data_IF_616611836213
#
_entry.id   IF_616611836213
#
_cell.length_a   1.000
_cell.length_b   1.000
_cell.length_c   1.000
_cell.angle_alpha   90.00
_cell.angle_beta   90.00
_cell.angle_gamma   90.00
#
_symmetry.space_group_name_H-M   'P 1'
#
loop_
_entity.id
_entity.type
_entity.pdbx_description
1 polymer ?
#
# COMPACT_ATOMS: atom_id res chain seq x y z
N UNK A 1 22.77 -25.80 100.52
CA UNK A 1 22.79 -26.85 99.54
C UNK A 1 21.41 -25.99 98.76
N UNK A 2 21.90 -25.59 97.41
CA UNK A 2 20.61 -25.12 96.55
C UNK A 2 19.50 -25.66 96.11
N UNK A 3 18.46 -25.35 96.16
CA UNK A 3 17.74 -25.53 94.73
C UNK A 3 16.33 -24.69 95.00
N UNK A 4 16.85 -23.25 94.18
CA UNK A 4 15.81 -22.42 93.60
C UNK A 4 15.51 -22.46 92.15
N UNK A 5 14.63 -23.91 92.11
CA UNK A 5 14.11 -23.86 90.90
C UNK A 5 13.50 -22.60 89.96
N UNK A 6 13.98 -23.03 89.14
CA UNK A 6 14.27 -21.53 87.85
C UNK A 6 12.96 -22.04 86.93
N UNK A 7 12.74 -20.77 86.34
CA UNK A 7 12.26 -20.41 84.57
C UNK A 7 10.99 -20.70 84.41
N UNK A 8 10.46 -19.65 83.97
CA UNK A 8 9.54 -18.70 82.93
C UNK A 8 8.27 -19.14 82.56
N UNK A 9 7.48 -17.88 82.87
CA UNK A 9 6.48 -17.62 82.49
C UNK A 9 6.51 -18.48 80.88
N UNK A 10 5.80 -19.34 80.01
CA UNK A 10 6.22 -18.75 78.04
C UNK A 10 4.72 -18.28 77.74
N UNK A 11 5.57 -17.05 77.66
CA UNK A 11 4.41 -16.03 76.91
C UNK A 11 4.10 -16.74 75.27
N UNK A 12 2.51 -17.16 75.44
CA UNK A 12 2.22 -17.36 74.46
C UNK A 12 1.71 -16.11 73.74
N UNK A 13 2.67 -15.80 72.21
CA UNK A 13 2.35 -14.73 71.25
C UNK A 13 0.87 -15.61 70.67
N UNK A 14 -0.26 -15.06 71.10
CA UNK A 14 -1.63 -15.07 69.90
C UNK A 14 -0.88 -14.07 68.88
N UNK A 15 -1.38 -15.13 67.65
CA UNK A 15 -1.48 -14.67 66.18
C UNK A 15 -2.75 -14.22 66.29
N UNK A 16 -3.27 -13.30 65.65
CA UNK A 16 -4.65 -13.16 65.04
C UNK A 16 -4.63 -14.28 63.37
N UNK A 17 -5.86 -14.58 63.04
CA UNK A 17 -5.74 -15.49 62.10
C UNK A 17 -6.14 -13.54 61.15
N UNK A 18 -4.84 -13.75 60.18
CA UNK A 18 -5.30 -12.74 58.93
C UNK A 18 -6.03 -13.53 58.03
N UNK A 19 -7.32 -12.75 58.00
CA UNK A 19 -8.38 -12.86 56.71
C UNK A 19 -7.71 -12.15 55.65
N UNK A 20 -7.06 -12.98 54.63
CA UNK A 20 -6.58 -12.59 53.19
C UNK A 20 -8.66 -12.47 52.58
N UNK A 21 -8.14 -10.78 52.60
CA UNK A 21 -9.65 -10.76 51.56
C UNK A 21 -9.09 -10.98 49.62
N UNK A 22 -9.76 -12.45 49.14
CA UNK A 22 -9.71 -12.63 48.01
C UNK A 22 -10.42 -11.41 47.20
N UNK A 23 -9.78 -10.49 46.29
CA UNK A 23 -10.94 -9.92 45.25
C UNK A 23 -10.62 -11.31 44.27
N UNK A 24 -12.00 -11.70 43.25
CA UNK A 24 -12.11 -12.12 42.81
C UNK A 24 -12.33 -11.03 41.23
N UNK A 25 -11.04 -11.07 40.47
CA UNK A 25 -10.72 -10.74 39.09
C UNK A 25 -11.17 -11.50 37.97
N UNK A 26 -12.70 -11.12 37.63
CA UNK A 26 -13.35 -12.15 36.35
C UNK A 26 -12.37 -11.34 35.69
N UNK A 27 -11.24 -12.06 34.99
CA UNK A 27 -10.73 -11.88 33.33
C UNK A 27 -11.75 -11.39 32.44
N UNK A 28 -11.68 -10.36 32.39
CA UNK A 28 -12.33 -10.32 31.04
C UNK A 28 -11.65 -10.84 29.73
N UNK A 29 -12.27 -11.55 29.43
CA UNK A 29 -11.83 -12.13 27.98
C UNK A 29 -11.73 -11.23 26.85
N UNK A 30 -10.21 -10.83 26.07
CA UNK A 30 -9.84 -10.04 25.31
C UNK A 30 -11.00 -9.99 24.24
N UNK A 31 -11.27 -8.79 24.08
CA UNK A 31 -12.37 -8.30 23.15
C UNK A 31 -11.62 -8.21 21.44
N UNK A 32 -10.48 -8.32 21.53
CA UNK A 32 -9.64 -8.27 20.19
C UNK A 32 -8.71 -9.66 20.32
N UNK A 33 -8.39 -9.89 19.11
CA UNK A 33 -7.64 -10.99 19.03
C UNK A 33 -6.38 -10.38 18.20
N UNK A 34 -4.76 -10.34 18.46
CA UNK A 34 -3.94 -9.69 17.94
C UNK A 34 -3.20 -10.74 16.54
N UNK A 35 -3.40 -10.46 15.17
CA UNK A 35 -2.85 -11.31 14.39
C UNK A 35 -1.81 -10.59 13.90
N UNK A 36 -0.33 -11.67 13.37
CA UNK A 36 0.55 -11.04 12.67
C UNK A 36 0.65 -11.06 11.66
N UNK A 37 0.26 -10.28 10.27
CA UNK A 37 0.75 -10.39 9.13
C UNK A 37 1.80 -9.98 8.23
N UNK A 38 3.10 -10.98 7.68
CA UNK A 38 3.92 -10.64 7.07
C UNK A 38 4.01 -10.77 5.49
N UNK A 39 5.18 -10.38 4.90
CA UNK A 39 5.11 -10.97 3.48
C UNK A 39 6.31 -9.81 2.58
N UNK A 40 6.24 -10.44 1.34
CA UNK A 40 7.13 -8.96 0.36
C UNK A 40 6.48 -8.41 -0.69
N UNK A 41 6.59 -7.33 -0.77
CA UNK A 41 6.06 -6.55 -1.91
C UNK A 41 7.02 -6.42 -2.70
N UNK A 42 6.44 -6.66 -4.04
CA UNK A 42 7.73 -6.24 -5.23
C UNK A 42 6.60 -5.50 -5.90
N UNK A 43 7.43 -5.24 -6.87
CA UNK A 43 6.17 -4.33 -8.42
C UNK A 43 7.00 -4.57 -9.53
N UNK A 44 6.02 -4.86 -10.65
CA UNK A 44 6.88 -4.75 -11.81
C UNK A 44 5.72 -3.63 -12.82
N UNK A 45 6.47 -3.46 -13.88
CA UNK A 45 6.27 -2.32 -14.67
C UNK A 45 5.59 -3.01 -15.83
N UNK A 46 4.30 -2.10 -16.08
CA UNK A 46 3.32 -2.86 -16.88
C UNK A 46 4.02 -2.77 -18.25
N UNK A 47 3.35 -3.94 -19.40
CA UNK A 47 4.22 -4.56 -20.30
C UNK A 47 5.59 -5.04 -20.57
N UNK A 48 6.19 -5.22 -18.75
CA UNK A 48 7.42 -5.47 -18.33
C UNK A 48 7.13 -6.75 -16.87
N UNK A 49 6.24 -7.82 -17.34
CA UNK A 49 5.72 -8.88 -16.36
C UNK A 49 6.76 -9.81 -16.02
N UNK A 50 7.73 -9.43 -16.96
CA UNK A 50 9.27 -10.41 -16.63
C UNK A 50 10.12 -10.16 -15.80
N UNK A 51 10.18 -9.24 -14.68
CA UNK A 51 10.59 -8.33 -14.32
C UNK A 51 10.11 -7.66 -12.67
N UNK A 52 10.70 -8.45 -11.46
CA UNK A 52 9.73 -8.41 -10.17
C UNK A 52 10.83 -7.20 -9.62
N UNK A 53 10.83 -6.03 -9.28
CA UNK A 53 11.54 -5.40 -8.39
C UNK A 53 11.34 -5.58 -6.53
N UNK A 54 11.77 -4.87 -5.92
CA UNK A 54 11.54 -4.79 -4.20
C UNK A 54 10.77 -3.80 -4.47
N UNK A 55 9.49 -3.40 -3.65
CA UNK A 55 8.74 -2.07 -3.24
C UNK A 55 9.60 -1.94 -2.29
N UNK A 56 10.87 -1.37 -2.26
CA UNK A 56 11.25 -0.69 -1.23
C UNK A 56 11.05 0.64 -0.07
N UNK A 57 11.07 1.14 0.68
CA UNK A 57 10.74 1.75 1.47
C UNK A 57 9.29 2.40 1.56
N UNK A 58 8.32 1.35 1.24
CA UNK A 58 7.01 2.21 0.77
C UNK A 58 6.10 1.56 2.20
N UNK A 59 4.80 3.01 2.34
CA UNK A 59 4.40 2.97 3.54
C UNK A 59 2.89 2.10 2.70
N UNK A 60 2.74 0.84 3.63
CA UNK A 60 1.43 0.12 3.24
C UNK A 60 0.36 0.19 4.11
N UNK A 61 -0.86 0.22 4.04
CA UNK A 61 -2.11 0.65 4.80
C UNK A 61 -2.93 -1.12 4.75
N UNK A 62 -3.19 -1.68 5.77
CA UNK A 62 -4.30 -2.51 6.04
C UNK A 62 -5.54 -2.11 6.08
N UNK A 63 -6.19 -2.44 5.08
CA UNK A 63 -7.84 -2.25 5.05
C UNK A 63 -8.56 -3.28 5.16
N UNK A 64 -10.02 -2.98 5.81
CA UNK A 64 -11.42 -4.19 5.29
C UNK A 64 -11.53 -3.40 4.55
N UNK A 65 -12.35 -4.58 3.28
CA UNK A 65 -12.82 -4.03 1.62
C UNK A 65 -13.92 -5.48 1.97
N UNK A 66 -14.66 -4.62 1.81
CA UNK A 66 -16.29 -5.68 1.00
C UNK A 66 -16.38 -5.80 -0.24
N UNK A 67 -16.07 -7.47 -0.82
CA UNK A 67 -15.78 -7.89 -1.72
C UNK A 67 -17.16 -8.19 -2.53
N UNK A 68 -17.62 -7.49 -3.78
CA UNK A 68 -18.74 -8.13 -4.05
C UNK A 68 -18.32 -9.33 -5.45
N UNK A 69 -18.32 -10.42 -5.72
CA UNK A 69 -18.03 -11.04 -6.74
C UNK A 69 -19.88 -11.26 -7.75
N UNK A 70 -19.34 -10.78 -8.52
CA UNK A 70 -20.61 -10.56 -9.94
C UNK A 70 -20.83 -12.18 -10.24
N UNK A 71 -21.73 -12.81 -9.97
CA UNK A 71 -21.82 -14.03 -10.19
C UNK A 71 -21.98 -13.99 -11.99
N UNK A 72 -22.92 -13.03 -12.47
CA UNK A 72 -22.84 -13.57 -14.08
C UNK A 72 -21.40 -13.17 -14.73
N UNK A 73 -20.62 -12.02 -14.44
CA UNK A 73 -19.52 -11.37 -15.09
C UNK A 73 -18.26 -11.70 -14.31
N UNK A 74 -18.22 -12.19 -13.06
CA UNK A 74 -17.23 -12.35 -12.59
C UNK A 74 -16.38 -11.14 -12.21
N UNK A 75 -16.82 -10.27 -12.31
CA UNK A 75 -16.18 -8.88 -11.63
C UNK A 75 -16.21 -8.72 -10.12
N UNK A 76 -15.06 -8.36 -10.00
CA UNK A 76 -15.38 -7.78 -8.28
C UNK A 76 -15.75 -6.63 -8.23
N UNK A 77 -15.93 -6.03 -7.30
CA UNK A 77 -16.79 -4.71 -7.01
C UNK A 77 -16.73 -4.35 -5.69
N UNK A 78 -15.75 -3.69 -5.30
CA UNK A 78 -15.98 -2.48 -3.78
C UNK A 78 -16.95 -2.23 -3.62
N UNK A 79 -17.80 -2.48 -2.11
CA UNK A 79 -18.49 -2.24 -1.53
C UNK A 79 -18.54 -1.32 -0.30
N UNK A 80 -18.83 0.20 -0.37
CA UNK A 80 -18.15 0.72 0.68
C UNK A 80 -18.97 0.18 2.09
N UNK A 81 -18.24 0.27 2.97
CA UNK A 81 -19.19 0.26 4.30
C UNK A 81 -20.49 -0.05 4.56
N UNK A 82 -20.59 1.49 4.68
CA UNK A 82 -21.93 1.96 4.76
C UNK A 82 -23.26 1.41 4.10
N UNK A 83 -22.97 0.92 2.62
CA UNK A 83 -23.68 0.52 2.35
C UNK A 83 -23.93 -0.75 2.11
N UNK A 84 -23.23 -1.31 2.77
CA UNK A 84 -23.35 -2.92 3.53
C UNK A 84 -24.10 -2.78 4.26
N UNK A 85 -24.14 -1.72 5.30
CA UNK A 85 -24.60 -2.11 6.85
C UNK A 85 -25.93 -1.54 6.60
N UNK A 86 -26.42 -1.00 5.34
CA UNK A 86 -27.63 -0.31 5.19
C UNK A 86 -28.67 -1.32 4.60
N UNK A 87 -28.16 -2.65 3.61
CA UNK A 87 -29.10 -3.54 3.29
C UNK A 87 -28.67 -4.41 4.28
N UNK A 88 -28.26 -4.75 5.03
CA UNK A 88 -28.09 -5.95 6.35
C UNK A 88 -29.03 -4.85 7.43
N UNK A 89 -29.95 -5.79 8.09
CA UNK A 89 -30.64 -5.21 9.26
C UNK A 89 -30.34 -4.70 10.40
N UNK A 90 -29.03 -4.32 10.51
CA UNK A 90 -28.08 -3.73 11.28
C UNK A 90 -28.16 -2.20 11.10
N UNK A 91 -29.39 -0.87 12.31
CA UNK A 91 -29.09 -0.17 11.97
C UNK A 91 -28.15 0.82 11.42
N UNK A 92 -28.77 2.21 10.74
CA UNK A 92 -28.20 2.81 9.52
C UNK A 92 -26.89 3.53 10.64
N UNK A 93 -25.85 3.74 10.84
CA UNK A 93 -24.80 4.78 10.93
C UNK A 93 -24.64 5.74 9.67
N UNK A 94 -24.91 7.25 9.69
CA UNK A 94 -24.67 7.87 8.86
C UNK A 94 -23.20 8.17 8.84
N UNK A 95 -22.27 7.77 7.96
CA UNK A 95 -21.20 8.75 7.51
C UNK A 95 -20.97 8.53 6.48
N UNK A 96 -21.61 9.79 5.54
CA UNK A 96 -20.78 9.57 3.88
C UNK A 96 -19.09 9.97 4.05
N UNK A 97 -18.71 9.00 4.27
CA UNK A 97 -17.34 8.43 3.98
C UNK A 97 -16.67 7.59 3.32
N UNK A 98 -16.09 7.05 2.57
CA UNK A 98 -15.19 5.84 1.92
C UNK A 98 -14.19 5.87 3.47
N UNK A 99 -14.68 5.59 4.56
CA UNK A 99 -13.93 5.53 5.46
C UNK A 99 -12.82 4.05 5.54
N UNK A 100 -11.84 3.70 4.77
CA UNK A 100 -11.28 2.87 4.65
C UNK A 100 -10.07 2.90 6.38
N UNK A 101 -10.56 3.09 7.18
CA UNK A 101 -10.77 2.81 8.51
C UNK A 101 -8.84 1.75 8.47
N UNK A 102 -7.88 2.32 8.41
CA UNK A 102 -6.92 1.14 8.60
C UNK A 102 -6.85 0.65 9.60
N UNK A 103 -6.43 -0.46 9.57
CA UNK A 103 -6.19 -2.12 10.24
C UNK A 103 -5.36 -1.06 10.89
N UNK A 104 -4.10 -1.30 10.23
CA UNK A 104 -2.79 -0.95 10.52
C UNK A 104 -1.80 -0.41 9.43
N UNK A 105 -0.74 0.24 9.86
CA UNK A 105 -0.05 0.50 8.66
C UNK A 105 1.57 0.54 8.72
N UNK A 106 2.71 0.16 7.74
CA UNK A 106 3.86 -0.24 7.68
C UNK A 106 4.28 0.28 7.06
N UNK A 107 5.80 -0.33 7.11
CA UNK A 107 7.11 0.70 5.70
C UNK A 107 7.26 -0.36 5.60
N UNK A 108 7.54 -0.94 3.93
CA UNK A 108 8.77 -2.18 3.60
C UNK A 108 10.18 -1.84 3.64
N UNK A 109 10.84 -3.14 4.02
CA UNK A 109 12.37 -2.79 3.83
C UNK A 109 12.96 -2.25 2.75
N UNK A 110 14.31 -2.70 2.59
CA UNK A 110 15.03 -2.54 1.44
C UNK A 110 14.82 -3.52 0.37
N UNK A 111 14.09 -4.68 0.62
CA UNK A 111 14.04 -5.90 0.00
C UNK A 111 12.34 -6.13 -0.15
N UNK A 112 12.09 -4.70 0.26
CA UNK A 112 10.36 -5.12 0.32
C UNK A 112 9.58 -6.05 1.26
N UNK A 113 10.25 -6.34 2.41
CA UNK A 113 9.54 -6.97 3.47
C UNK A 113 8.84 -6.68 4.00
N UNK A 114 7.78 -6.83 4.38
CA UNK A 114 6.86 -6.12 5.75
C UNK A 114 6.49 -6.60 7.03
N UNK A 115 6.18 -6.57 8.07
CA UNK A 115 5.18 -7.33 8.68
C UNK A 115 4.46 -6.42 9.61
N UNK A 116 3.54 -6.65 9.88
CA UNK A 116 2.72 -5.47 10.82
C UNK A 116 1.65 -6.27 11.66
N UNK A 117 1.26 -5.74 13.03
CA UNK A 117 0.06 -6.62 13.64
C UNK A 117 -1.04 -5.90 13.51
N UNK A 118 -2.28 -6.77 13.75
CA UNK A 118 -3.72 -5.85 13.36
C UNK A 118 -4.13 -6.88 14.31
N UNK A 119 -5.44 -5.53 15.15
CA UNK A 119 -6.02 -6.09 15.62
C UNK A 119 -8.07 -6.45 15.56
N UNK A 120 -8.16 -7.67 15.41
CA UNK A 120 -9.29 -8.06 14.75
C UNK A 120 -10.65 -8.16 16.09
N UNK A 121 -11.78 -8.35 16.30
CA UNK A 121 -12.78 -8.10 16.88
C UNK A 121 -12.93 -9.57 17.34
N UNK A 122 -12.98 -10.70 18.63
CA UNK A 122 -12.83 -11.73 18.34
C UNK A 122 -14.25 -12.81 17.93
N UNK A 123 -15.01 -12.01 17.88
CA UNK A 123 -16.24 -12.27 16.70
C UNK A 123 -16.33 -11.93 15.23
N UNK A 124 -15.24 -11.03 14.96
CA UNK A 124 -15.30 -10.45 13.31
C UNK A 124 -15.44 -11.25 12.21
N UNK A 125 -16.05 -11.76 11.99
CA UNK A 125 -16.19 -13.04 10.78
C UNK A 125 -15.72 -12.26 9.24
N UNK A 126 -14.57 -12.71 8.99
CA UNK A 126 -13.66 -12.89 7.38
C UNK A 126 -14.28 -13.50 6.78
N UNK A 127 -13.96 -13.18 5.21
CA UNK A 127 -14.59 -14.23 4.32
C UNK A 127 -15.78 -13.98 4.02
N UNK A 128 -16.50 -14.84 3.31
CA UNK A 128 -17.71 -14.52 2.64
C UNK A 128 -18.79 -14.41 4.37
N UNK A 129 -19.37 -13.72 3.97
CA UNK A 129 -20.61 -12.92 4.74
C UNK A 129 -21.88 -13.28 4.29
N UNK A 130 -22.34 -13.16 3.05
CA UNK A 130 -23.18 -14.01 2.25
C UNK A 130 -23.08 -14.24 0.87
N UNK A 131 -23.96 -15.19 0.44
CA UNK A 131 -24.12 -15.93 -1.06
C UNK A 131 -24.59 -15.03 -2.07
N UNK A 132 -25.53 -14.53 -1.42
CA UNK A 132 -26.46 -13.46 -2.62
C UNK A 132 -26.47 -12.64 -2.35
N UNK A 133 -25.94 -11.58 -2.36
CA UNK A 133 -26.04 -9.87 -2.30
C UNK A 133 -26.08 -9.17 -3.62
N UNK A 134 -26.89 -8.59 -3.66
CA UNK A 134 -27.55 -7.21 -4.27
C UNK A 134 -27.01 -6.19 -4.80
N UNK A 135 -26.21 -5.37 -5.37
CA UNK A 135 -25.85 -3.78 -5.23
C UNK A 135 -26.24 -3.44 -6.42
N UNK A 136 -26.28 -1.95 -6.66
CA UNK A 136 -26.35 -1.21 -7.83
C UNK A 136 -25.87 -0.13 -7.75
N UNK A 137 -24.80 0.21 -8.87
CA UNK A 137 -24.00 1.33 -9.07
C UNK A 137 -24.01 1.95 -10.04
N UNK A 138 -24.14 3.32 -10.11
CA UNK A 138 -24.15 3.94 -11.60
C UNK A 138 -24.87 3.40 -12.68
N UNK A 139 -26.52 2.71 -12.17
CA UNK A 139 -27.44 2.04 -13.19
C UNK A 139 -26.96 0.88 -13.48
N UNK A 140 -25.72 0.47 -12.78
CA UNK A 140 -25.49 -1.42 -12.84
C UNK A 140 -26.03 -1.94 -11.94
N UNK A 141 -26.47 -3.31 -12.14
CA UNK A 141 -26.77 -4.35 -11.01
C UNK A 141 -26.26 -4.96 -10.81
N UNK A 142 -25.11 -5.70 -9.56
CA UNK A 142 -24.70 -6.93 -9.37
C UNK A 142 -25.09 -7.95 -7.95
N UNK A 143 -24.81 -9.01 -8.89
CA UNK A 143 -25.49 -9.70 -7.71
C UNK A 143 -24.88 -11.22 -7.59
N UNK A 144 -24.71 -11.53 -6.31
CA UNK A 144 -23.12 -12.63 -6.05
C UNK A 144 -22.65 -12.37 -4.68
N UNK A 145 -21.54 -13.70 -4.53
CA UNK A 145 -21.18 -13.78 -3.01
C UNK A 145 -20.51 -12.26 -2.56
N UNK A 146 -20.78 -11.91 -1.80
CA UNK A 146 -20.38 -10.79 -0.99
C UNK A 146 -19.19 -11.38 0.47
N UNK A 147 -17.92 -10.75 0.30
CA UNK A 147 -16.83 -11.02 0.97
C UNK A 147 -16.32 -10.09 2.36
N UNK A 148 -16.32 -10.18 3.34
CA UNK A 148 -15.22 -9.12 4.23
C UNK A 148 -13.42 -9.53 4.29
N UNK A 149 -13.08 -8.82 3.48
CA UNK A 149 -11.49 -9.38 3.69
C UNK A 149 -10.66 -8.15 3.94
N UNK A 150 -9.59 -8.48 3.92
CA UNK A 150 -8.01 -7.69 4.22
C UNK A 150 -7.35 -7.23 3.08
N UNK A 151 -7.59 -5.99 2.53
CA UNK A 151 -6.44 -5.58 1.20
C UNK A 151 -5.31 -4.73 2.12
N UNK A 152 -4.12 -5.07 1.26
CA UNK A 152 -3.00 -3.98 1.55
C UNK A 152 -3.05 -3.17 -0.02
N UNK A 153 -3.10 -1.47 0.82
CA UNK A 153 -3.51 -0.67 0.01
C UNK A 153 -2.04 0.31 0.42
N UNK A 154 -0.30 0.09 -0.96
CA UNK A 154 0.37 1.16 -0.80
C UNK A 154 -0.42 2.57 -0.64
N UNK A 155 0.41 3.02 0.28
CA UNK A 155 0.61 4.72 0.03
C UNK A 155 1.20 5.31 -0.71
N UNK A 156 0.92 4.81 -1.73
CA UNK A 156 1.86 5.74 -2.84
C UNK A 156 1.41 5.84 -4.26
N UNK A 157 1.63 7.25 -4.86
CA UNK A 157 0.44 7.01 -6.09
C UNK A 157 1.07 6.45 -7.16
N UNK A 158 2.54 6.13 -7.46
CA UNK A 158 3.05 5.26 -8.11
C UNK A 158 2.55 3.85 -8.03
N UNK A 159 2.02 3.39 -7.17
CA UNK A 159 1.59 2.08 -7.05
C UNK A 159 0.24 1.57 -7.36
N UNK A 160 -0.42 0.47 -7.79
CA UNK A 160 -1.48 0.09 -8.24
C UNK A 160 -1.80 -0.57 -6.88
N UNK A 161 -2.98 -0.71 -6.43
CA UNK A 161 -3.84 -1.18 -5.17
C UNK A 161 -2.98 -2.98 -5.55
N UNK A 162 -2.92 -3.58 -4.60
CA UNK A 162 -2.59 -5.10 -4.45
C UNK A 162 -3.97 -5.86 -4.46
N UNK A 163 -4.31 -6.96 -5.67
CA UNK A 163 -5.68 -7.41 -5.68
C UNK A 163 -5.43 -8.73 -5.29
N UNK A 164 -5.35 -8.58 -3.72
CA UNK A 164 -5.79 -9.88 -2.92
C UNK A 164 -5.96 -10.05 -1.84
N UNK A 165 -6.90 -10.97 -1.88
CA UNK A 165 -7.69 -10.90 -0.19
C UNK A 165 -6.57 -11.31 0.30
N UNK A 166 -6.74 -10.81 1.89
CA UNK A 166 -6.84 -11.45 2.63
C UNK A 166 -7.69 -11.91 3.70
N UNK A 167 -7.38 -13.49 3.77
CA UNK A 167 -8.49 -13.95 5.07
C UNK A 167 -7.37 -14.61 6.51
N UNK A 168 -7.08 -13.85 6.96
CA UNK A 168 -6.27 -14.68 8.50
C UNK A 168 -6.52 -15.37 9.13
N UNK A 169 -6.33 -16.79 8.62
CA UNK A 169 -6.81 -17.89 9.60
C UNK A 169 -5.98 -17.82 10.83
N UNK A 170 -4.88 -18.25 10.88
CA UNK A 170 -3.37 -18.44 11.78
C UNK A 170 -3.29 -17.05 12.71
N UNK A 171 -2.72 -17.07 13.71
CA UNK A 171 -2.17 -15.82 14.25
C UNK A 171 -0.99 -15.42 13.47
N UNK A 172 -0.18 -15.90 12.74
CA UNK A 172 0.91 -15.30 11.76
C UNK A 172 0.04 -15.39 10.85
N UNK A 173 0.17 -14.91 9.44
CA UNK A 173 -0.12 -15.13 8.74
C UNK A 173 0.65 -14.29 7.49
N UNK A 174 1.27 -15.63 6.82
CA UNK A 174 2.31 -15.05 5.76
C UNK A 174 1.90 -15.43 4.66
N UNK A 175 2.01 -13.96 3.59
CA UNK A 175 2.03 -13.79 2.54
C UNK A 175 2.34 -14.43 1.04
N UNK A 176 3.82 -14.25 1.53
CA UNK A 176 4.82 -14.58 1.01
C UNK A 176 4.86 -13.17 -0.06
N UNK A 177 5.08 -13.90 -1.56
CA UNK A 177 5.08 -12.76 -2.39
C UNK A 177 3.87 -12.35 -2.94
N UNK A 178 3.74 -10.72 -2.62
CA UNK A 178 3.01 -9.53 -3.45
C UNK A 178 3.03 -9.05 -4.35
N UNK A 179 3.26 -8.72 -5.25
CA UNK A 179 3.16 -7.93 -6.56
C UNK A 179 2.08 -6.96 -6.97
N UNK A 180 3.08 -6.28 -6.95
CA UNK A 180 1.73 -4.20 -7.41
C UNK A 180 2.44 -3.74 -8.98
N UNK A 181 1.64 -3.28 -9.35
CA UNK A 181 1.73 -2.50 -10.60
C UNK A 181 2.29 -1.35 -10.64
N UNK A 182 3.70 -0.83 -11.30
CA UNK A 182 3.44 1.11 -10.95
C UNK A 182 3.18 1.17 -12.32
N UNK A 183 2.35 2.43 -12.36
CA UNK A 183 2.05 3.26 -13.41
C UNK A 183 2.92 3.89 -14.19
N UNK A 184 3.09 3.50 -14.98
CA UNK A 184 4.26 4.41 -16.52
C UNK A 184 3.00 5.42 -16.68
N UNK A 185 3.66 6.20 -17.22
CA UNK A 185 3.29 7.46 -18.10
C UNK A 185 4.06 6.94 -19.20
N UNK A 186 3.05 7.76 -20.62
CA UNK A 186 4.05 7.88 -21.68
C UNK A 186 3.71 9.65 -21.91
N UNK A 187 5.06 9.73 -22.09
CA UNK A 187 5.54 11.10 -22.33
C UNK A 187 5.63 12.32 -23.78
N UNK A 188 4.79 12.72 -24.41
CA UNK A 188 5.47 13.27 -25.44
C UNK A 188 5.74 14.64 -25.47
N UNK A 189 6.99 15.08 -25.61
CA UNK A 189 7.21 16.48 -25.35
C UNK A 189 7.49 17.17 -26.31
N UNK A 190 7.07 18.43 -26.58
CA UNK A 190 7.09 19.33 -27.47
C UNK A 190 8.51 19.89 -26.87
N UNK A 191 9.71 20.08 -27.77
CA UNK A 191 11.19 21.15 -27.72
C UNK A 191 11.26 22.29 -29.00
N UNK A 192 11.46 23.44 -28.18
CA UNK A 192 11.95 24.89 -28.82
C UNK A 192 12.64 25.64 -27.80
N UNK A 193 13.64 26.03 -28.96
CA UNK A 193 14.18 27.40 -28.43
C UNK A 193 13.34 28.91 -28.76
N UNK A 194 13.35 29.49 -27.65
CA UNK A 194 12.96 31.27 -27.35
C UNK A 194 13.78 31.95 -27.48
N UNK A 195 14.20 33.18 -28.12
CA UNK A 195 14.87 34.10 -28.02
C UNK A 195 14.79 35.60 -26.97
N UNK A 196 15.38 35.31 -26.33
CA UNK A 196 15.07 37.06 -24.83
C UNK A 196 14.90 38.32 -26.23
N UNK A 197 16.05 37.90 -26.66
CA UNK A 197 15.65 39.41 -27.54
C UNK A 197 14.81 39.08 -28.90
N UNK A 198 13.78 38.11 -29.28
CA UNK A 198 13.08 37.94 -30.37
C UNK A 198 11.77 37.76 -29.51
N UNK A 199 11.19 38.48 -28.87
CA UNK A 199 10.09 37.63 -28.10
C UNK A 199 8.65 37.05 -29.02
N UNK A 200 8.37 36.06 -29.01
CA UNK A 200 7.53 35.44 -30.05
C UNK A 200 8.28 34.40 -31.33
N UNK A 201 9.48 34.24 -31.31
CA UNK A 201 10.33 33.95 -32.29
C UNK A 201 10.44 32.10 -31.77
N UNK A 202 9.56 31.07 -32.23
CA UNK A 202 10.08 30.15 -31.96
C UNK A 202 10.46 28.81 -32.66
N UNK A 203 11.54 28.51 -32.82
CA UNK A 203 12.20 27.78 -32.99
C UNK A 203 12.26 25.86 -33.12
N UNK A 204 11.67 24.95 -34.01
CA UNK A 204 11.85 23.61 -33.46
C UNK A 204 13.10 22.72 -32.91
N UNK A 205 13.57 22.30 -32.22
CA UNK A 205 14.75 21.67 -31.56
C UNK A 205 14.81 20.45 -32.41
N UNK A 206 14.68 20.18 -33.75
CA UNK A 206 14.97 19.06 -34.45
C UNK A 206 16.09 17.82 -33.92
N UNK A 207 16.24 16.89 -34.41
CA UNK A 207 17.16 15.70 -33.66
C UNK A 207 18.42 16.28 -32.09
N UNK A 208 17.64 16.83 -31.28
CA UNK A 208 18.27 16.65 -30.50
C UNK A 208 17.64 15.70 -29.36
N UNK A 209 19.41 15.58 -28.71
CA UNK A 209 18.85 14.32 -27.63
C UNK A 209 18.29 14.87 -26.29
N UNK A 210 16.95 14.47 -25.74
CA UNK A 210 16.34 15.08 -24.62
C UNK A 210 16.48 14.19 -23.38
N UNK A 211 16.81 14.27 -22.13
CA UNK A 211 16.97 13.50 -21.22
C UNK A 211 15.84 13.86 -19.99
N UNK A 212 14.91 13.18 -20.24
CA UNK A 212 14.10 13.04 -18.89
C UNK A 212 14.75 12.75 -17.65
N UNK A 213 14.93 13.49 -16.00
CA UNK A 213 15.49 13.49 -15.39
C UNK A 213 15.02 13.33 -14.07
N UNK A 214 15.61 12.41 -13.07
CA UNK A 214 14.40 12.64 -11.85
C UNK A 214 15.51 12.81 -10.28
N UNK A 215 14.98 13.58 -9.56
CA UNK A 215 15.75 13.96 -8.29
C UNK A 215 15.46 12.89 -7.61
N UNK A 216 17.02 12.55 -7.30
CA UNK A 216 16.68 10.98 -6.46
C UNK A 216 16.28 11.40 -4.87
N UNK A 217 16.02 12.35 -4.30
CA UNK A 217 15.97 12.44 -3.11
C UNK A 217 14.51 11.88 -2.51
N UNK A 218 13.76 11.41 -3.02
CA UNK A 218 12.79 10.80 -2.78
C UNK A 218 12.93 9.31 -2.63
N UNK A 219 13.25 8.27 -1.31
CA UNK A 219 12.76 7.58 -0.92
C UNK A 219 11.18 6.28 -1.46
N UNK A 220 10.40 7.00 -1.32
CA UNK A 220 9.34 6.60 -1.62
C UNK A 220 9.11 5.70 -3.27
N UNK A 221 9.73 6.53 -4.42
CA UNK A 221 10.06 6.53 -5.75
C UNK A 221 10.31 4.93 -6.24
N UNK A 222 9.46 4.35 -6.64
CA UNK A 222 10.00 2.83 -7.43
C UNK A 222 11.67 3.25 -7.61
N UNK A 223 12.49 2.74 -7.27
CA UNK A 223 14.19 2.65 -7.66
C UNK A 223 14.10 2.64 -9.09
N UNK A 224 13.19 1.83 -9.65
CA UNK A 224 14.33 1.28 -11.17
C UNK A 224 12.85 2.36 -11.96
N UNK A 225 12.86 3.04 -12.80
CA UNK A 225 11.81 3.84 -13.92
C UNK A 225 12.32 3.68 -15.06
N UNK A 226 11.73 3.06 -16.13
CA UNK A 226 12.73 3.26 -17.75
C UNK A 226 13.21 2.06 -18.11
N UNK A 227 13.66 2.16 -19.35
CA UNK A 227 14.33 1.09 -20.10
C UNK A 227 15.67 0.21 -19.71
N UNK A 228 15.67 -0.33 -19.05
CA UNK A 228 16.69 -1.09 -18.42
C UNK A 228 17.63 -1.71 -19.30
N UNK A 229 17.40 -1.65 -20.67
CA UNK A 229 18.63 -2.04 -21.67
C UNK A 229 18.99 -1.05 -21.98
N UNK A 230 19.18 0.43 -22.04
CA UNK A 230 20.07 1.42 -22.29
C UNK A 230 21.86 0.93 -21.21
N UNK A 231 21.98 -0.37 -21.82
CA UNK A 231 23.66 -0.34 -21.35
C UNK A 231 24.66 0.34 -22.04
N UNK A 232 24.04 1.55 -22.60
CA UNK A 232 24.67 2.49 -23.13
C UNK A 232 25.04 3.72 -22.36
N UNK A 233 26.05 3.42 -21.50
CA UNK A 233 26.26 4.53 -20.62
C UNK A 233 26.56 6.04 -21.31
N UNK A 234 25.56 7.14 -21.87
CA UNK A 234 25.63 7.95 -22.00
C UNK A 234 26.27 8.46 -20.74
N UNK A 235 27.45 9.51 -20.48
CA UNK A 235 27.93 9.92 -19.54
C UNK A 235 26.88 11.18 -19.61
N UNK A 236 26.27 11.17 -18.42
CA UNK A 236 25.63 12.41 -17.37
C UNK A 236 26.51 13.50 -17.42
N UNK A 237 26.31 14.47 -17.56
CA UNK A 237 27.14 15.49 -17.15
C UNK A 237 27.42 15.64 -15.50
N UNK A 238 28.92 16.05 -15.60
CA UNK A 238 29.15 15.58 -13.86
C UNK A 238 27.84 16.69 -13.12
N UNK A 239 27.73 18.01 -13.77
CA UNK A 239 26.70 18.50 -12.87
C UNK A 239 25.48 17.85 -12.69
N UNK A 240 25.15 17.59 -13.26
CA UNK A 240 23.68 16.84 -13.02
C UNK A 240 23.90 15.82 -12.13
N UNK A 241 24.62 14.90 -12.32
CA UNK A 241 25.31 13.54 -11.13
C UNK A 241 25.35 14.16 -9.98
N UNK A 242 26.01 15.35 -9.83
CA UNK A 242 25.90 16.08 -8.47
C UNK A 242 24.98 16.72 -8.12
N UNK A 243 23.96 16.76 -8.23
CA UNK A 243 22.88 17.86 -7.74
C UNK A 243 21.84 16.68 -7.78
N UNK A 244 22.11 15.51 -7.34
CA UNK A 244 21.19 14.25 -7.08
C UNK A 244 20.31 13.79 -8.62
N UNK A 245 20.67 14.11 -9.12
CA UNK A 245 19.61 13.80 -10.42
C UNK A 245 20.15 11.79 -11.20
N UNK A 246 19.20 11.33 -11.37
CA UNK A 246 18.98 10.26 -11.73
C UNK A 246 18.59 10.28 -13.40
N UNK A 247 18.91 9.45 -14.63
CA UNK A 247 18.62 9.23 -15.91
C UNK A 247 17.17 8.71 -15.65
N UNK A 248 16.10 8.94 -16.19
CA UNK A 248 14.89 7.73 -16.36
C UNK A 248 14.97 7.48 -17.46
N UNK A 249 14.98 8.12 -18.99
CA UNK A 249 14.51 7.51 -20.05
C UNK A 249 15.81 9.03 -21.09
N UNK A 250 16.00 8.68 -22.23
CA UNK A 250 16.35 9.43 -23.19
C UNK A 250 15.88 9.17 -24.35
N UNK A 251 15.45 10.52 -25.27
CA UNK A 251 14.87 10.53 -26.78
C UNK A 251 15.67 11.58 -27.64
N UNK A 252 15.20 11.10 -28.80
CA UNK A 252 16.26 12.43 -30.18
C UNK A 252 15.16 12.90 -30.31
N UNK A 253 14.15 14.31 -30.73
CA UNK A 253 13.78 15.21 -31.43
C UNK A 253 13.37 14.95 -32.82
N UNK A 254 12.28 14.59 -33.28
CA UNK A 254 11.96 14.02 -34.80
C UNK A 254 11.22 15.76 -34.44
N UNK A 255 10.89 15.75 -36.47
CA UNK A 255 10.13 16.69 -36.96
C UNK A 255 8.36 16.37 -36.67
N UNK A 256 7.91 16.98 -36.25
CA UNK A 256 6.09 16.70 -36.23
C UNK A 256 5.44 18.07 -36.98
N UNK A 257 3.88 17.57 -36.62
CA UNK A 257 3.04 19.16 -36.84
C UNK A 257 2.17 19.25 -35.47
N UNK A 258 2.23 20.65 -34.64
CA UNK A 258 0.75 21.02 -33.64
C UNK A 258 -0.13 20.61 -34.20
N UNK A 259 -1.37 21.04 -33.29
CA UNK A 259 -2.95 21.22 -33.27
C UNK A 259 -3.50 21.60 -34.36
N UNK A 260 -2.35 23.35 -34.74
CA UNK A 260 -2.92 24.17 -35.07
C UNK A 260 -1.51 24.14 -36.97
N UNK A 261 -1.56 23.30 -36.81
CA UNK A 261 -0.08 22.80 -38.54
C UNK A 261 0.84 23.60 -38.43
N UNK A 262 1.51 23.95 -37.62
CA UNK A 262 2.59 24.55 -37.35
C UNK A 262 3.72 23.40 -36.98
N UNK A 263 5.00 23.64 -37.37
CA UNK A 263 6.35 22.87 -37.46
C UNK A 263 6.53 22.51 -35.98
N UNK A 264 6.64 21.62 -35.16
CA UNK A 264 7.42 21.32 -33.91
C UNK A 264 8.10 19.67 -33.78
N UNK A 265 9.37 20.31 -33.26
CA UNK A 265 10.21 18.99 -32.49
C UNK A 265 9.33 18.41 -31.22
N UNK A 266 9.43 17.07 -31.67
CA UNK A 266 8.58 16.35 -30.73
C UNK A 266 9.92 15.16 -30.27
N UNK A 267 9.53 14.63 -28.98
CA UNK A 267 10.35 13.74 -28.48
C UNK A 267 9.12 12.73 -27.56
N UNK A 268 9.05 11.25 -28.36
CA UNK A 268 7.87 10.51 -27.49
C UNK A 268 9.20 9.45 -26.58
N UNK A 269 8.47 9.59 -25.36
CA UNK A 269 8.99 8.71 -23.83
C UNK A 269 7.81 7.58 -24.40
N UNK A 270 7.83 6.52 -24.66
CA UNK A 270 7.18 5.68 -24.99
C UNK A 270 7.25 4.70 -23.70
N UNK A 271 5.76 4.05 -23.28
CA UNK A 271 5.68 3.39 -22.31
C UNK A 271 6.47 2.20 -22.03
N UNK A 272 7.22 1.69 -21.10
CA UNK A 272 7.50 0.53 -21.28
C UNK A 272 7.06 -0.68 -21.93
N UNK A 273 7.38 -0.64 -23.12
CA UNK A 273 7.27 -2.23 -24.07
C UNK A 273 8.35 -3.05 -23.84
N UNK A 274 7.80 -4.20 -23.10
CA UNK A 274 8.73 -5.28 -23.92
C UNK A 274 8.63 -5.50 -24.75
N UNK A 275 9.41 -5.97 -26.21
CA UNK A 275 9.19 -6.13 -27.31
C UNK A 275 9.06 -7.53 -26.87
#
# INVERSE_FOLDING_TARGET
VTLADSISQKNYLKSEVCAFKYKWVVEQEPEYVTKSINGRLMYQFQGNESKTFPASNVSIKLVKSYILKDATTGDEIEIPENDYNKTSNSQPFNILNLSFEGLASTVTDLNGNFSVQINLKKDEKLGLLESNYSYSLNGKSYTGPISRVIRIIPQNSYYAPVKQDIVPVDEITNLGQLSTYVYSYALTAEISEGYQYASGVIKPLINKNVYLLRKSKNEYLPKYEGNLNTGNYMMMPATISNAGYSLVVSGKTRPAKGSDNQDIAVVEFAKFNSK
#
